data_IF_368281871665
#
_entry.id   IF_368281871665
#
_cell.length_a   1.000
_cell.length_b   1.000
_cell.length_c   1.000
_cell.angle_alpha   90.00
_cell.angle_beta   90.00
_cell.angle_gamma   90.00
#
_symmetry.space_group_name_H-M   'P 1'
#
loop_
_entity.id
_entity.type
_entity.pdbx_description
1 polymer ?
#
# COMPACT_ATOMS: atom_id res chain seq x y z
N UNK A 1 4.38 10.90 -9.39
CA UNK A 1 3.01 10.29 -9.74
C UNK A 1 3.30 9.10 -8.62
N UNK A 2 2.14 8.60 -7.98
CA UNK A 2 2.84 7.39 -6.97
C UNK A 2 1.27 6.21 -6.98
N UNK A 3 1.80 5.08 -6.75
CA UNK A 3 0.87 4.17 -6.47
C UNK A 3 1.02 4.18 -4.27
N UNK A 4 -0.28 4.57 -3.93
CA UNK A 4 -0.06 4.93 -2.33
C UNK A 4 -0.67 3.57 -1.49
N UNK A 5 0.03 2.96 -0.52
CA UNK A 5 -0.70 2.10 0.20
C UNK A 5 -0.62 2.74 1.34
N UNK A 6 -2.37 3.17 1.89
CA UNK A 6 -2.61 4.49 3.20
C UNK A 6 -2.62 3.88 4.13
N UNK A 7 -1.79 5.01 4.79
CA UNK A 7 -1.28 5.22 6.41
C UNK A 7 -2.58 5.40 7.17
N UNK A 8 -3.67 6.10 7.01
CA UNK A 8 -4.61 7.00 7.77
C UNK A 8 -5.54 5.68 7.89
N UNK A 9 -5.86 6.06 9.54
CA UNK A 9 -6.15 4.63 10.74
C UNK A 9 -7.55 3.93 10.12
N UNK A 10 -8.90 5.29 9.36
CA UNK A 10 -9.72 4.81 8.76
C UNK A 10 -9.66 4.28 6.66
N UNK A 11 -8.79 4.03 6.64
CA UNK A 11 -8.16 3.74 5.01
C UNK A 11 -7.04 2.81 5.23
N UNK A 12 -6.34 2.17 6.44
CA UNK A 12 -5.34 1.95 6.10
C UNK A 12 -4.96 0.81 5.51
N UNK A 13 -3.88 0.63 5.11
CA UNK A 13 -3.66 -0.83 4.27
C UNK A 13 -4.50 -0.45 2.88
N UNK A 14 -5.20 0.68 2.29
CA UNK A 14 -5.90 0.69 1.24
C UNK A 14 -5.01 0.62 0.00
N UNK A 15 -5.00 0.77 -1.14
CA UNK A 15 -4.50 1.10 -2.21
C UNK A 15 -5.19 2.36 -3.08
N UNK A 16 -4.14 3.13 -3.39
CA UNK A 16 -4.70 4.77 -4.01
C UNK A 16 -3.61 5.07 -4.80
N UNK A 17 -4.52 5.58 -5.87
CA UNK A 17 -3.49 6.70 -6.81
C UNK A 17 -3.63 7.90 -6.30
N UNK A 18 -2.58 8.88 -5.94
CA UNK A 18 -1.83 10.18 -6.23
C UNK A 18 -1.90 10.72 -7.55
N UNK A 19 -1.87 10.37 -8.75
CA UNK A 19 -1.88 10.92 -9.75
C UNK A 19 -2.81 10.62 -10.96
N UNK A 20 -3.34 11.78 -11.61
CA UNK A 20 -4.15 12.01 -12.00
C UNK A 20 -4.28 11.41 -14.17
N UNK A 21 -3.03 10.74 -14.42
CA UNK A 21 -2.67 9.95 -14.92
C UNK A 21 -2.21 8.47 -14.49
N UNK A 22 -2.47 8.28 -13.77
CA UNK A 22 -2.19 6.94 -13.63
C UNK A 22 -3.45 6.16 -12.74
N UNK A 23 -4.36 4.81 -13.57
CA UNK A 23 -5.33 4.20 -13.19
C UNK A 23 -4.67 2.95 -12.32
N UNK A 24 -5.80 2.68 -11.09
CA UNK A 24 -5.74 1.46 -10.81
C UNK A 24 -7.02 1.11 -10.06
N UNK A 25 -7.01 -0.36 -10.10
CA UNK A 25 -8.12 -1.16 -9.82
C UNK A 25 -7.76 -2.08 -8.60
N UNK A 26 -8.24 -1.81 -7.28
CA UNK A 26 -7.90 -2.35 -6.12
C UNK A 26 -9.04 -2.58 -5.15
N UNK A 27 -8.76 -3.61 -4.75
CA UNK A 27 -10.03 -4.03 -3.64
C UNK A 27 -9.22 -4.21 -2.30
N UNK A 28 -10.32 -4.21 -1.53
CA UNK A 28 -9.59 -3.84 0.31
C UNK A 28 -10.89 -4.99 0.71
N UNK A 29 -10.55 -6.03 1.82
CA UNK A 29 -11.04 -6.98 2.11
C UNK A 29 -11.32 -6.15 3.87
N UNK A 30 -12.80 -5.01 4.08
CA UNK A 30 -12.85 -4.49 4.58
C UNK A 30 -13.28 -5.08 6.12
N UNK A 31 -13.81 -6.35 6.12
CA UNK A 31 -13.72 -6.66 7.26
C UNK A 31 -12.32 -7.66 7.93
N UNK A 32 -11.54 -8.35 7.07
CA UNK A 32 -10.38 -8.73 7.24
C UNK A 32 -9.26 -7.37 7.79
N UNK A 33 -8.96 -6.27 7.20
CA UNK A 33 -9.08 -4.85 7.78
C UNK A 33 -9.14 -4.61 9.13
N UNK A 34 -10.27 -4.97 9.21
CA UNK A 34 -11.02 -4.05 10.76
C UNK A 34 -10.33 -5.26 11.46
N UNK A 35 -10.05 -6.50 11.47
CA UNK A 35 -10.10 -7.18 12.50
C UNK A 35 -8.38 -7.22 12.62
N UNK A 36 -7.62 -6.98 11.84
CA UNK A 36 -6.23 -6.77 11.57
C UNK A 36 -5.88 -5.83 11.98
N UNK A 37 -6.05 -4.55 11.85
CA UNK A 37 -5.60 -3.57 12.54
C UNK A 37 -5.46 -3.10 13.76
N UNK A 38 -4.46 -2.82 14.09
CA UNK A 38 -4.69 -2.14 15.33
C UNK A 38 -5.03 -0.65 15.87
N UNK A 39 -5.11 -0.08 17.08
CA UNK A 39 -6.00 1.07 16.84
C UNK A 39 -4.80 2.01 17.18
N UNK A 40 -4.83 3.25 17.34
CA UNK A 40 -4.14 4.51 17.66
C UNK A 40 -3.08 4.30 18.43
N UNK A 41 -1.82 4.94 18.39
CA UNK A 41 -0.57 4.58 19.42
C UNK A 41 -0.09 3.40 19.44
N UNK A 42 -0.61 2.10 18.43
CA UNK A 42 0.18 0.72 18.55
C UNK A 42 0.80 1.06 17.25
N UNK A 43 1.74 0.23 17.12
CA UNK A 43 2.14 -0.36 15.90
C UNK A 43 1.82 -1.40 14.96
N UNK A 44 1.33 -0.91 13.86
CA UNK A 44 0.62 -1.29 12.38
C UNK A 44 1.96 -1.93 11.81
N UNK A 45 2.01 -3.34 11.23
CA UNK A 45 3.25 -3.72 9.95
C UNK A 45 2.01 -3.88 8.78
N UNK A 46 2.61 -3.44 8.06
CA UNK A 46 2.25 -3.19 6.45
C UNK A 46 3.85 -4.37 5.69
N UNK A 47 3.49 -5.12 5.14
CA UNK A 47 3.80 -6.21 4.08
C UNK A 47 3.50 -6.06 2.63
N UNK A 48 4.19 -5.01 1.83
CA UNK A 48 3.74 -4.98 0.75
C UNK A 48 4.63 -5.46 -0.60
N UNK A 49 3.69 -5.97 -1.63
CA UNK A 49 4.39 -7.33 -2.13
C UNK A 49 4.22 -6.35 -3.67
N UNK A 50 5.34 -5.85 -4.26
CA UNK A 50 4.95 -5.41 -5.79
C UNK A 50 5.03 -6.69 -6.99
N UNK A 51 4.50 -6.96 -7.90
CA UNK A 51 5.17 -7.84 -8.88
C UNK A 51 3.80 -7.79 -9.79
N UNK A 52 5.02 -7.40 -11.25
CA UNK A 52 4.31 -7.15 -11.93
C UNK A 52 3.38 -5.65 -12.34
N UNK A 53 3.75 -4.71 -11.90
CA UNK A 53 2.68 -3.74 -11.75
C UNK A 53 1.27 -3.73 -10.98
N UNK A 54 1.60 -4.95 -9.95
CA UNK A 54 0.31 -5.19 -8.70
C UNK A 54 0.95 -5.14 -7.55
N UNK A 55 -0.21 -4.73 -6.85
CA UNK A 55 0.21 -5.03 -4.82
C UNK A 55 -0.35 -5.71 -4.26
N UNK A 56 0.19 -6.60 -3.35
CA UNK A 56 -0.61 -7.33 -2.91
C UNK A 56 -0.46 -6.37 -0.96
N UNK A 57 -1.20 -6.25 -0.61
CA UNK A 57 -0.64 -6.09 1.18
C UNK A 57 -1.01 -6.66 2.39
N UNK A 58 -0.37 -6.89 2.78
CA UNK A 58 -0.59 -7.57 4.56
C UNK A 58 -0.79 -6.19 5.89
N UNK A 59 -1.53 -6.71 6.51
CA UNK A 59 -1.83 -6.09 7.51
C UNK A 59 -2.13 -6.48 9.08
N UNK A 60 -0.80 -6.80 9.82
CA UNK A 60 -0.48 -7.44 10.72
C UNK A 60 -0.63 -8.94 10.47
N UNK A 61 0.07 -9.23 9.22
CA UNK A 61 0.14 -10.71 8.72
C UNK A 61 -1.32 -11.25 7.81
N UNK A 62 -2.40 -10.69 7.82
CA UNK A 62 -3.67 -10.99 7.27
C UNK A 62 -2.90 -9.74 6.02
N UNK A 63 -3.89 -10.88 4.92
CA UNK A 63 -3.97 -10.16 3.61
C UNK A 63 -5.07 -9.59 3.42
N UNK A 64 -5.18 -8.59 2.97
CA UNK A 64 -6.74 -7.25 3.05
C UNK A 64 -6.68 -6.15 2.02
N UNK A 65 -5.57 -6.39 0.96
CA UNK A 65 -6.01 -5.15 -0.03
C UNK A 65 -5.01 -6.25 -0.92
N UNK A 66 -5.19 -6.23 -2.60
CA UNK A 66 -4.55 -6.03 -4.05
C UNK A 66 -5.19 -5.08 -5.01
N UNK A 67 -3.84 -5.14 -6.11
CA UNK A 67 -4.34 -4.35 -7.45
C UNK A 67 -3.97 -5.46 -8.30
N UNK A 68 -4.98 -4.77 -9.58
CA UNK A 68 -4.74 -5.05 -11.11
C UNK A 68 -3.23 -4.22 -11.32
N UNK A 69 -2.64 -4.53 -12.18
CA UNK A 69 -1.28 -4.31 -12.58
C UNK A 69 -1.86 -2.16 -12.48
N UNK A 70 -1.09 -1.25 -12.13
CA UNK A 70 -1.17 0.04 -12.15
C UNK A 70 -1.04 0.12 -13.63
N UNK A 71 -1.77 1.25 -14.20
CA UNK A 71 -1.11 1.53 -15.83
C UNK A 71 -1.18 3.25 -15.24
N UNK A 72 -0.09 3.42 -16.55
CA UNK A 72 0.39 4.92 -16.70
C UNK A 72 0.09 5.32 -18.58
N UNK A 73 -0.20 5.65 -19.03
CA UNK A 73 -0.26 6.18 -20.25
C UNK A 73 -0.34 4.90 -21.25
N UNK A 74 -0.67 3.93 -20.93
CA UNK A 74 -1.06 2.59 -21.69
C UNK A 74 -0.59 1.48 -21.46
N UNK A 75 0.93 1.84 -20.28
CA UNK A 75 2.13 0.75 -19.74
C UNK A 75 2.03 0.76 -17.87
N UNK A 76 2.01 -0.76 -18.22
CA UNK A 76 2.24 -0.88 -16.84
C UNK A 76 3.23 -0.37 -15.79
N UNK A 77 3.35 0.31 -14.45
CA UNK A 77 4.03 0.26 -13.66
C UNK A 77 4.61 -0.24 -12.82
N UNK A 78 5.78 -0.62 -13.74
CA UNK A 78 6.68 -2.12 -12.98
C UNK A 78 7.54 -1.69 -11.84
N UNK A 79 8.03 -0.30 -12.15
CA UNK A 79 9.27 0.31 -11.22
C UNK A 79 9.21 1.77 -10.75
N UNK A 80 9.77 2.14 -9.84
CA UNK A 80 9.42 3.17 -8.80
C UNK A 80 10.30 3.81 -8.08
N UNK A 81 10.19 4.98 -6.89
CA UNK A 81 10.89 4.96 -5.54
C UNK A 81 10.12 4.73 -4.86
N UNK A 82 10.40 4.39 -3.85
CA UNK A 82 9.65 4.47 -2.47
C UNK A 82 9.84 5.86 -1.62
N UNK A 83 8.91 6.02 -1.21
CA UNK A 83 8.46 7.33 -0.57
C UNK A 83 7.94 7.06 1.23
N UNK A 84 7.87 7.64 2.11
CA UNK A 84 7.09 7.87 3.20
C UNK A 84 6.17 9.09 2.86
N UNK A 85 5.27 9.02 3.69
CA UNK A 85 4.46 10.53 3.69
C UNK A 85 3.84 10.87 4.72
N UNK A 86 3.11 11.82 5.17
CA UNK A 86 2.70 12.39 6.37
C UNK A 86 1.90 13.37 5.24
N UNK A 87 0.27 13.28 6.02
CA UNK A 87 -0.87 14.28 5.66
C UNK A 87 -1.79 14.54 6.93
N UNK A 88 -1.63 15.81 7.50
CA UNK A 88 -2.41 16.03 7.77
C UNK A 88 -2.23 16.18 9.54
N UNK A 89 -1.13 15.06 9.96
CA UNK A 89 -0.63 14.85 11.27
C UNK A 89 0.75 14.19 11.29
N UNK A 90 1.49 14.41 12.33
CA UNK A 90 2.74 13.38 12.43
C UNK A 90 2.07 12.00 12.54
N UNK A 91 3.26 11.25 11.58
CA UNK A 91 3.43 9.89 11.28
C UNK A 91 5.00 9.38 12.14
N UNK A 92 5.13 8.34 12.43
CA UNK A 92 5.97 7.45 12.86
C UNK A 92 6.40 6.24 12.30
N UNK A 93 7.73 5.85 11.24
CA UNK A 93 8.35 4.64 11.06
C UNK A 93 9.17 4.12 11.78
N UNK A 94 9.27 2.88 11.25
CA UNK A 94 10.35 1.80 12.14
C UNK A 94 10.49 0.42 11.32
N UNK A 95 11.73 0.07 11.45
CA UNK A 95 11.94 -1.37 10.99
C UNK A 95 11.95 -1.72 9.40
N UNK A 96 11.92 -0.34 8.79
CA UNK A 96 11.28 -0.22 7.06
C UNK A 96 12.61 -1.34 6.77
N UNK A 97 12.26 -2.26 6.22
CA UNK A 97 13.41 -3.40 5.05
C UNK A 97 12.38 -3.52 3.38
N UNK A 98 13.51 -3.45 2.84
CA UNK A 98 13.37 -3.75 1.49
C UNK A 98 14.26 -5.28 0.64
N UNK A 99 13.64 -6.01 0.50
CA UNK A 99 13.70 -7.36 -0.56
C UNK A 99 13.27 -7.25 -2.03
N UNK A 100 14.46 -7.03 -2.97
CA UNK A 100 14.53 -7.72 -4.16
C UNK A 100 14.26 -8.82 -4.41
N UNK A 101 13.38 -9.31 -5.30
CA UNK A 101 12.94 -10.87 -5.63
C UNK A 101 14.43 -11.20 -6.72
N UNK A 102 15.13 -11.89 -6.51
CA UNK A 102 15.87 -12.58 -7.77
C UNK A 102 14.58 -13.72 -8.68
N UNK A 103 14.33 -13.54 -9.59
CA UNK A 103 13.17 -14.00 -10.55
C UNK A 103 13.72 -15.67 -10.89
#
# INVERSE_FOLDING_TARGET
>A
VCLEVQGKYIELAQIKSNARDLKVEAETDIPARDRARKPPEEWNQLEITARAGALTVKLNGEQVSHSQPAVRNGSPLTEGRIGLQSEGSPVTFRNIRIRTGSH
#
